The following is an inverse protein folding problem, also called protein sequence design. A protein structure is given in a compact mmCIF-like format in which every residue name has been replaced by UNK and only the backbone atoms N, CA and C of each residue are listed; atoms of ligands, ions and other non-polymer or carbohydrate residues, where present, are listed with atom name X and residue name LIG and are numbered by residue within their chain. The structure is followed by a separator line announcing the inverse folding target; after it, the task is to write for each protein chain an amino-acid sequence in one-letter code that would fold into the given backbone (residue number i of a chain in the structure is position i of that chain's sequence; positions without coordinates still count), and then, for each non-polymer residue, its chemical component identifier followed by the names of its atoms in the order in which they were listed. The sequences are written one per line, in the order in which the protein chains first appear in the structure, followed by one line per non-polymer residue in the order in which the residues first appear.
data_IF_168712390228
#
_entry.id   IF_168712390228
#
_cell.length_a   1.000
_cell.length_b   1.000
_cell.length_c   1.000
_cell.angle_alpha   90.00
_cell.angle_beta   90.00
_cell.angle_gamma   90.00
#
_symmetry.space_group_name_H-M   'P 1'
#
loop_
_entity.id
_entity.type
_entity.pdbx_description
1 polymer ?
#
# COMPACT_ATOMS: atom_id res chain seq x y z
N UNK A 1 3.46 -8.90 -12.34
CA UNK A 1 2.36 -8.83 -12.79
C UNK A 1 1.21 -9.20 -11.41
N UNK A 2 1.44 -11.07 -11.46
CA UNK A 2 0.87 -11.64 -10.25
C UNK A 2 0.81 -11.30 -9.17
N UNK A 3 2.29 -10.92 -8.98
CA UNK A 3 2.72 -10.48 -7.60
C UNK A 3 2.07 -9.26 -7.17
N UNK A 4 2.14 -8.16 -7.86
CA UNK A 4 1.48 -6.77 -7.57
C UNK A 4 -0.46 -6.76 -7.79
N UNK A 5 -1.06 -8.22 -8.27
CA UNK A 5 -2.47 -8.32 -7.90
C UNK A 5 -3.06 -8.85 -6.86
N UNK A 6 -1.43 -9.68 -5.65
CA UNK A 6 -1.26 -10.39 -4.98
C UNK A 6 -1.54 -9.11 -3.44
N UNK A 7 -1.12 -8.03 -3.95
CA UNK A 7 -0.53 -7.37 -3.09
C UNK A 7 -1.63 -6.21 -2.90
N UNK A 8 -2.72 -6.05 -3.94
CA UNK A 8 -3.33 -4.81 -3.93
C UNK A 8 -4.31 -5.58 -2.85
N UNK A 9 -4.71 -6.91 -2.65
CA UNK A 9 -5.89 -7.54 -1.99
C UNK A 9 -5.25 -6.89 -1.24
N UNK A 10 -4.33 -7.19 0.19
CA UNK A 10 -4.31 -6.99 1.33
C UNK A 10 -3.97 -4.99 1.50
N UNK A 11 -3.74 -4.67 0.43
CA UNK A 11 -4.12 -2.81 0.57
C UNK A 11 -5.37 -2.54 0.48
N UNK A 12 -6.39 -3.20 -0.17
CA UNK A 12 -7.47 -2.71 -0.44
C UNK A 12 -8.48 -3.29 0.76
N UNK A 13 -8.29 -4.29 1.49
CA UNK A 13 -8.28 -4.63 2.85
C UNK A 13 -8.17 -3.32 3.94
N UNK A 14 -6.78 -3.17 4.23
CA UNK A 14 -6.50 -2.24 4.86
C UNK A 14 -6.88 -0.82 4.77
N UNK A 15 -7.80 -0.42 3.57
CA UNK A 15 -8.55 0.77 3.47
C UNK A 15 -9.61 0.65 3.76
N UNK A 16 -10.76 -0.76 3.30
CA UNK A 16 -11.60 -0.89 3.38
C UNK A 16 -12.09 -1.20 4.91
N UNK A 17 -11.47 -1.92 5.80
CA UNK A 17 -11.77 -2.06 7.16
C UNK A 17 -11.93 -1.00 8.34
N UNK A 18 -10.89 0.25 7.88
CA UNK A 18 -11.07 1.17 9.09
C UNK A 18 -12.83 2.20 8.64
N UNK A 19 -12.64 1.95 7.28
CA UNK A 19 -14.22 2.94 6.39
C UNK A 19 -15.56 1.70 7.28
N UNK A 20 -15.30 0.77 7.17
CA UNK A 20 -16.42 -0.70 8.09
C UNK A 20 -16.57 0.07 8.98
N UNK A 21 -15.68 0.31 10.00
CA UNK A 21 -15.74 0.28 11.29
C UNK A 21 -16.45 1.44 11.86
N UNK A 22 -15.66 2.68 10.83
CA UNK A 22 -16.41 3.92 10.90
C UNK A 22 -17.63 4.46 10.88
N UNK A 23 -18.15 3.57 9.40
CA UNK A 23 -19.65 3.78 8.74
C UNK A 23 -20.08 2.99 9.05
N UNK A 24 -19.72 1.79 9.30
CA UNK A 24 -20.78 0.43 9.28
C UNK A 24 -21.83 -0.35 8.50
N UNK A 25 -21.11 0.76 7.36
CA UNK A 25 -21.84 0.36 5.78
C UNK A 25 -20.77 -0.23 5.20
N UNK A 26 -21.08 -2.19 4.62
CA UNK A 26 -20.18 -2.48 3.54
C UNK A 26 -20.00 -1.91 2.45
N UNK A 27 -21.25 -1.47 1.70
CA UNK A 27 -21.47 -1.13 0.73
C UNK A 27 -20.49 0.06 0.36
N UNK A 28 -20.16 1.08 1.69
CA UNK A 28 -19.38 2.44 1.54
C UNK A 28 -18.00 1.93 1.82
N UNK A 29 -17.91 1.12 2.34
CA UNK A 29 -16.33 0.64 2.50
C UNK A 29 -15.75 0.19 1.03
N UNK A 30 -16.67 -1.13 0.29
CA UNK A 30 -16.11 -1.30 -1.28
C UNK A 30 -16.03 -0.30 -2.30
N UNK A 31 -17.07 0.74 -1.93
CA UNK A 31 -17.61 1.70 -2.85
C UNK A 31 -15.95 2.69 -2.84
N UNK A 32 -15.78 2.65 -1.49
CA UNK A 32 -14.53 4.05 -1.24
C UNK A 32 -13.22 3.23 -1.29
N UNK A 33 -13.25 1.83 -1.08
CA UNK A 33 -11.57 1.03 -1.22
C UNK A 33 -11.51 0.88 -2.63
N UNK A 34 -12.59 0.72 -3.58
CA UNK A 34 -12.62 0.92 -4.74
C UNK A 34 -12.47 2.24 -5.95
N UNK A 35 -13.06 3.41 -4.93
CA UNK A 35 -12.53 4.88 -5.55
C UNK A 35 -11.19 4.80 -5.27
N UNK A 36 -10.42 4.36 -4.40
CA UNK A 36 -9.22 4.52 -3.59
C UNK A 36 -8.15 3.51 -4.84
N UNK A 37 -8.40 2.55 -5.31
CA UNK A 37 -7.58 1.35 -6.12
C UNK A 37 -7.69 2.26 -7.51
N UNK A 38 -8.97 3.11 -8.04
CA UNK A 38 -9.45 3.84 -9.13
C UNK A 38 -8.33 5.22 -9.21
N UNK A 39 -8.06 6.09 -7.92
CA UNK A 39 -6.97 6.76 -7.87
C UNK A 39 -5.57 6.62 -8.17
N UNK A 40 -4.92 5.29 -7.67
CA UNK A 40 -3.80 4.97 -8.25
C UNK A 40 -3.58 4.33 -9.84
N UNK A 41 -5.00 4.01 -10.15
CA UNK A 41 -4.70 3.77 -11.66
C UNK A 41 -4.81 4.96 -12.55
N UNK A 42 -5.65 6.14 -12.02
CA UNK A 42 -5.69 7.44 -13.05
C UNK A 42 -4.08 8.28 -12.58
N UNK A 43 -3.89 8.63 -11.01
CA UNK A 43 -2.27 8.68 -11.12
C UNK A 43 -1.13 8.13 -11.65
N UNK A 44 -1.39 6.82 -11.65
CA UNK A 44 -0.35 6.57 -12.49
C UNK A 44 -0.37 6.72 -14.23
N UNK A 45 -1.63 7.14 -14.65
CA UNK A 45 -1.68 7.09 -16.37
C UNK A 45 -1.08 8.47 -15.85
N UNK A 46 -1.96 9.62 -15.52
CA UNK A 46 -1.14 10.73 -15.25
C UNK A 46 -0.16 11.32 -15.23
N UNK A 47 0.60 10.40 -14.43
CA UNK A 47 2.21 10.50 -13.64
C UNK A 47 3.16 9.99 -15.18
N UNK A 48 2.95 9.12 -15.69
CA UNK A 48 3.22 8.72 -17.58
C UNK A 48 2.90 9.80 -18.11
N UNK A 49 1.71 10.34 -18.48
CA UNK A 49 1.52 11.63 -19.48
C UNK A 49 2.26 12.33 -19.14
N UNK A 50 2.62 13.11 -17.94
CA UNK A 50 3.06 14.50 -17.77
C UNK A 50 4.79 14.14 -18.14
N UNK A 51 5.26 12.95 -17.37
CA UNK A 51 6.85 12.90 -16.67
C UNK A 51 7.50 11.78 -18.38
N UNK A 52 6.86 11.29 -19.15
CA UNK A 52 7.32 10.24 -19.99
C UNK A 52 8.39 11.27 -20.79
N UNK A 53 8.06 11.77 -21.33
CA UNK A 53 8.78 12.97 -21.85
C UNK A 53 10.63 13.30 -21.10
N UNK A 54 10.08 13.42 -20.31
CA UNK A 54 11.48 13.48 -18.68
C UNK A 54 11.99 12.40 -18.15
N UNK A 55 11.65 11.31 -18.12
CA UNK A 55 11.98 9.51 -17.99
C UNK A 55 12.99 9.42 -18.20
N UNK A 56 14.28 9.46 -17.13
CA UNK A 56 15.43 9.14 -17.22
C UNK A 56 15.62 8.21 -16.01
N UNK A 57 16.57 7.15 -16.37
CA UNK A 57 16.95 6.00 -15.05
C UNK A 57 17.12 7.20 -13.73
N UNK A 58 17.81 7.95 -13.19
CA UNK A 58 17.88 9.29 -12.40
C UNK A 58 16.59 9.53 -11.88
N UNK A 59 16.00 9.94 -12.66
CA UNK A 59 14.30 10.18 -12.46
C UNK A 59 13.83 9.39 -11.50
N UNK A 60 13.85 8.16 -12.68
CA UNK A 60 13.01 6.77 -12.15
C UNK A 60 13.43 5.92 -10.56
N UNK A 61 14.90 6.21 -10.22
CA UNK A 61 15.22 6.02 -9.12
C UNK A 61 15.05 6.41 -8.25
N UNK A 62 14.99 8.24 -8.30
CA UNK A 62 14.41 9.38 -6.93
C UNK A 62 13.29 9.39 -6.72
N UNK A 63 12.40 8.86 -7.87
CA UNK A 63 10.78 8.62 -7.62
C UNK A 63 10.90 7.29 -7.22
N UNK A 64 11.02 6.17 -7.41
CA UNK A 64 11.07 5.18 -6.62
C UNK A 64 11.62 5.37 -4.91
N UNK A 65 12.64 6.23 -4.87
CA UNK A 65 12.82 6.57 -3.20
C UNK A 65 11.91 7.04 -2.42
N UNK A 66 11.15 7.90 -3.21
CA UNK A 66 10.45 9.00 -2.74
C UNK A 66 8.73 8.27 -2.49
N UNK A 67 8.57 7.28 -3.55
CA UNK A 67 7.49 6.48 -3.14
C UNK A 67 8.06 5.23 -2.37
N UNK A 68 8.69 4.27 -2.18
CA UNK A 68 9.14 3.70 -0.90
C UNK A 68 9.47 4.86 0.40
N UNK A 69 9.78 5.59 0.99
CA UNK A 69 9.67 6.63 1.90
C UNK A 69 8.10 6.56 2.19
N UNK A 70 7.22 6.99 1.25
CA UNK A 70 5.55 7.55 1.71
C UNK A 70 5.19 5.94 2.07
N UNK A 71 5.50 5.15 0.80
CA UNK A 71 4.86 3.92 1.58
C UNK A 71 5.35 3.77 3.25
N UNK A 72 6.62 3.26 3.19
CA UNK A 72 7.03 3.35 5.20
C UNK A 72 6.48 4.46 5.42
N UNK A 73 6.23 5.58 5.81
CA UNK A 73 5.43 6.44 6.56
C UNK A 73 3.67 5.96 6.63
N UNK A 74 3.24 5.86 5.48
CA UNK A 74 1.87 5.41 5.50
C UNK A 74 1.56 3.90 5.99
N UNK A 75 2.79 2.85 6.20
CA UNK A 75 2.66 1.66 6.96
C UNK A 75 2.53 1.66 8.26
N UNK A 76 3.33 2.99 8.87
CA UNK A 76 3.83 3.23 10.27
C UNK A 76 3.23 3.87 10.85
N UNK A 77 2.70 5.34 10.52
CA UNK A 77 1.74 6.01 11.13
C UNK A 77 0.01 5.87 10.92
N UNK A 78 0.02 4.87 9.69
CA UNK A 78 -1.19 5.28 9.42
C UNK A 78 -1.98 3.54 9.48
N UNK A 79 -1.75 2.25 8.80
CA UNK A 79 -1.31 0.84 9.32
C UNK A 79 -1.32 0.63 10.19
N UNK A 80 -0.51 1.03 11.27
CA UNK A 80 0.06 -0.15 12.55
C UNK A 80 -0.77 0.46 13.21
N UNK A 81 -0.81 1.97 13.43
CA UNK A 81 -1.89 2.18 14.19
C UNK A 81 -3.81 1.74 14.14
N UNK A 82 -3.65 1.65 13.09
CA UNK A 82 -4.99 1.26 12.54
C UNK A 82 -5.23 -0.47 12.93
N UNK A 83 -4.08 -1.31 12.98
CA UNK A 83 -4.20 -2.13 13.36
C UNK A 83 -4.74 -2.69 14.72
N UNK A 84 -3.50 -2.22 14.93
CA UNK A 84 -3.61 -2.04 16.93
C UNK A 84 -4.71 -1.47 17.53
N UNK A 85 -5.70 -0.79 16.42
CA UNK A 85 -6.83 -0.10 17.10
C UNK A 85 -7.99 -1.33 16.87
N UNK A 86 -8.16 -1.76 15.85
CA UNK A 86 -8.86 -2.78 15.14
C UNK A 86 -8.70 -4.21 15.67
N UNK A 87 -7.49 -4.34 15.93
CA UNK A 87 -7.04 -5.81 16.22
C UNK A 87 -6.22 -5.94 17.54
N UNK A 88 -5.30 -6.65 17.80
CA UNK A 88 -4.47 -6.92 19.12
C UNK A 88 -3.24 -7.12 18.48
N UNK A 89 -2.59 -5.83 19.80
CA UNK A 89 -1.02 -5.15 19.58
C UNK A 89 -0.62 -6.04 19.37
N UNK A 90 -0.35 -7.11 20.26
CA UNK A 90 1.02 -8.02 19.97
C UNK A 90 0.87 -9.15 18.36
N UNK A 91 -0.36 -9.23 17.64
CA UNK A 91 -0.37 -10.23 16.73
C UNK A 91 -0.04 -9.05 15.38
N UNK A 92 -0.62 -7.56 15.70
CA UNK A 92 0.30 -6.23 14.77
C UNK A 92 1.44 -6.68 14.41
N UNK A 93 1.93 -6.14 15.47
CA UNK A 93 3.44 -5.98 15.57
C UNK A 93 4.31 -7.79 14.98
N UNK A 94 3.86 -8.41 15.45
CA UNK A 94 4.33 -9.75 15.01
C UNK A 94 4.45 -10.05 13.79
N UNK A 95 2.73 -9.52 12.91
CA UNK A 95 2.34 -9.62 11.76
C UNK A 95 3.65 -8.58 10.80
N UNK A 96 3.71 -7.67 11.26
CA UNK A 96 4.41 -6.59 10.60
C UNK A 96 5.87 -6.82 10.89
N UNK A 97 7.10 -7.64 11.20
CA UNK A 97 7.95 -8.24 11.68
C UNK A 97 8.00 -9.33 11.15
N UNK A 98 7.35 -9.97 10.92
CA UNK A 98 6.89 -11.06 9.73
C UNK A 98 7.03 -10.72 8.73
N UNK A 99 6.14 -9.89 8.01
CA UNK A 99 6.47 -9.44 7.10
C UNK A 99 7.59 -8.94 6.15
N UNK A 100 8.15 -7.88 7.58
CA UNK A 100 9.34 -7.68 7.15
C UNK A 100 10.49 -8.34 7.05
N UNK A 101 10.34 -9.88 7.41
CA UNK A 101 11.19 -10.65 7.53
C UNK A 101 11.23 -11.36 5.58
N UNK A 102 9.98 -11.96 5.29
CA UNK A 102 9.59 -12.59 4.47
C UNK A 102 10.02 -11.43 3.17
N UNK A 103 9.73 -10.48 3.35
CA UNK A 103 10.20 -8.85 2.04
C UNK A 103 12.19 -9.31 2.04
N UNK A 104 12.21 -9.29 3.21
CA UNK A 104 14.24 -9.51 3.32
C UNK A 104 14.40 -10.72 2.57
N UNK A 105 13.65 -11.89 3.25
CA UNK A 105 14.31 -13.26 2.15
C UNK A 105 13.74 -12.97 1.16
N UNK A 106 12.78 -12.55 0.33
CA UNK A 106 12.33 -12.53 -0.91
C UNK A 106 13.17 -11.33 -1.54
N UNK A 107 13.85 -10.38 -1.31
CA UNK A 107 15.07 -9.99 -1.84
C UNK A 107 16.35 -10.77 -2.68
N UNK A 108 16.57 -11.53 -1.20
CA UNK A 108 17.92 -12.26 -1.16
C UNK A 108 17.78 -13.07 -2.83
N UNK A 109 16.56 -14.12 -2.06
CA UNK A 109 15.86 -14.68 -3.39
C UNK A 109 15.44 -14.31 -5.29
N UNK A 110 15.02 -13.23 -5.11
CA UNK A 110 14.41 -12.96 -6.19
C UNK A 110 15.25 -11.13 -6.95
N UNK A 111 15.74 -10.91 -5.84
CA UNK A 111 16.73 -9.46 -6.30
C UNK A 111 17.77 -9.76 -6.68
#
# INVERSE_FOLDING_TARGET
MIAILIHNIPEGMAIAIPIYYSTKSKTKAIALSFLAGLAESIGALLGYVVLYSFMSEELMASMFAVIAGIMVYISLDELLPAAEKYGEHHLAIRGLVFGMAVMAVSLIFLG
#
